data_IF_678212752233
#
_entry.id   IF_678212752233
#
_cell.length_a   1.000
_cell.length_b   1.000
_cell.length_c   1.000
_cell.angle_alpha   90.00
_cell.angle_beta   90.00
_cell.angle_gamma   90.00
#
_symmetry.space_group_name_H-M   'P 1'
#
loop_
_entity.id
_entity.type
_entity.pdbx_description
1 polymer ?
2 branched ?
3 non-polymer ?
4 water ?
#
# COMPACT_ATOMS: atom_id res chain seq x y z
N UNK A 1 -2.52 -10.77 0.27
CA UNK A 1 -3.77 -10.24 0.82
C UNK A 1 -3.59 -8.81 1.33
N UNK A 2 -3.60 -7.84 0.42
CA UNK A 2 -3.57 -6.44 0.81
C UNK A 2 -2.25 -5.95 1.37
N UNK A 3 -2.11 -4.63 1.46
CA UNK A 3 -0.91 -3.99 2.00
C UNK A 3 -1.22 -2.53 2.31
N UNK A 4 -0.61 -2.03 3.38
CA UNK A 4 -0.74 -0.64 3.78
C UNK A 4 0.47 0.13 3.25
N UNK A 5 0.22 1.10 2.37
CA UNK A 5 1.26 1.90 1.75
C UNK A 5 1.26 3.30 2.34
N UNK A 6 2.43 3.74 2.81
CA UNK A 6 2.63 5.11 3.27
C UNK A 6 3.69 5.75 2.39
N UNK A 7 3.29 6.78 1.63
CA UNK A 7 4.18 7.45 0.69
C UNK A 7 4.52 8.83 1.22
N UNK A 8 5.76 9.00 1.66
CA UNK A 8 6.22 10.32 2.08
C UNK A 8 6.46 11.20 0.87
N UNK A 9 6.05 12.47 0.96
CA UNK A 9 6.19 13.41 -0.15
C UNK A 9 7.20 14.51 0.14
N UNK A 10 6.95 15.34 1.16
CA UNK A 10 7.82 16.48 1.42
C UNK A 10 7.99 16.67 2.93
N UNK A 11 9.24 16.80 3.37
CA UNK A 11 9.57 17.21 4.72
C UNK A 11 10.21 18.59 4.65
N UNK A 12 9.68 19.53 5.43
CA UNK A 12 10.08 20.93 5.36
C UNK A 12 10.80 21.32 6.64
N UNK A 13 12.03 21.81 6.52
CA UNK A 13 12.80 22.30 7.65
C UNK A 13 13.97 23.15 7.17
N UNK A 14 13.68 24.34 6.64
CA UNK A 14 14.70 25.20 6.05
C UNK A 14 15.68 25.72 7.09
N UNK A 15 15.29 25.75 8.37
CA UNK A 15 16.12 26.30 9.42
C UNK A 15 17.10 25.28 10.01
N UNK A 16 16.91 23.99 9.72
CA UNK A 16 17.76 22.96 10.27
C UNK A 16 17.70 22.90 11.79
N UNK A 17 16.50 22.89 12.34
CA UNK A 17 16.30 23.00 13.78
C UNK A 17 15.74 21.69 14.35
N UNK A 18 15.47 21.71 15.65
CA UNK A 18 15.18 20.52 16.44
C UNK A 18 13.78 20.60 17.01
N UNK A 19 13.31 19.46 17.53
CA UNK A 19 12.02 19.42 18.22
C UNK A 19 12.01 20.35 19.43
N UNK A 20 13.16 20.53 20.08
CA UNK A 20 13.28 21.40 21.24
C UNK A 20 13.66 22.84 20.87
N UNK A 21 13.82 23.13 19.58
CA UNK A 21 14.11 24.47 19.10
C UNK A 21 15.54 24.67 18.65
N UNK A 22 16.49 23.94 19.24
CA UNK A 22 17.89 24.08 18.89
C UNK A 22 18.13 23.57 17.47
N UNK A 23 19.38 23.60 17.03
CA UNK A 23 19.73 23.15 15.69
C UNK A 23 20.39 21.78 15.74
N UNK A 24 20.21 21.03 14.65
CA UNK A 24 20.72 19.66 14.59
C UNK A 24 22.24 19.64 14.62
N UNK A 25 22.89 20.59 13.93
CA UNK A 25 24.35 20.64 13.93
C UNK A 25 24.89 21.22 15.22
N UNK A 26 24.12 22.03 15.92
CA UNK A 26 24.49 22.52 17.23
C UNK A 26 25.36 23.76 17.26
N UNK A 27 25.51 24.47 16.14
CA UNK A 27 26.32 25.68 16.09
C UNK A 27 25.66 26.69 15.17
N UNK A 28 25.34 27.86 15.70
CA UNK A 28 24.83 28.98 14.93
C UNK A 28 25.90 30.07 14.87
N UNK A 29 25.48 31.31 14.60
CA UNK A 29 26.38 32.45 14.59
C UNK A 29 25.80 33.52 15.53
N UNK A 30 26.71 34.36 16.03
CA UNK A 30 26.35 35.38 17.00
C UNK A 30 25.24 36.30 16.57
N UNK A 31 25.42 36.98 15.44
CA UNK A 31 24.38 37.82 14.89
C UNK A 31 23.29 36.96 14.25
N UNK A 32 22.28 37.62 13.69
CA UNK A 32 21.19 36.97 12.99
C UNK A 32 20.51 35.90 13.84
N UNK A 33 20.80 34.63 13.55
CA UNK A 33 20.22 33.53 14.28
C UNK A 33 20.23 32.24 13.49
N UNK A 34 20.51 32.33 12.19
CA UNK A 34 20.57 31.16 11.35
C UNK A 34 21.71 30.23 11.79
N UNK A 35 21.60 28.97 11.39
CA UNK A 35 22.51 27.94 11.86
C UNK A 35 23.43 27.47 10.74
N UNK A 36 24.32 26.53 11.07
CA UNK A 36 25.36 26.07 10.17
C UNK A 36 25.51 24.57 10.33
N UNK A 37 25.27 23.82 9.25
CA UNK A 37 25.51 22.39 9.27
C UNK A 37 24.38 21.55 8.71
N UNK A 38 23.19 22.13 8.62
CA UNK A 38 21.99 21.46 8.09
C UNK A 38 21.60 20.24 8.93
N UNK A 39 20.47 19.62 8.57
CA UNK A 39 19.88 18.53 9.35
C UNK A 39 19.78 17.29 8.49
N UNK A 40 20.66 16.32 8.74
CA UNK A 40 20.67 15.08 7.97
C UNK A 40 19.52 14.20 8.44
N UNK A 41 18.46 14.11 7.64
CA UNK A 41 17.17 13.61 8.08
C UNK A 41 16.97 12.15 7.66
N UNK A 42 16.68 11.29 8.64
CA UNK A 42 16.17 9.96 8.42
C UNK A 42 14.71 9.92 8.87
N UNK A 43 14.08 8.75 8.73
CA UNK A 43 12.71 8.56 9.18
C UNK A 43 12.57 7.19 9.81
N UNK A 44 11.63 7.09 10.75
CA UNK A 44 11.19 5.82 11.31
C UNK A 44 9.68 5.75 11.21
N UNK A 45 9.17 4.66 10.67
CA UNK A 45 7.74 4.46 10.47
C UNK A 45 7.33 3.19 11.19
N UNK A 46 6.40 3.32 12.14
CA UNK A 46 5.88 2.19 12.89
C UNK A 46 4.37 2.11 12.67
N UNK A 47 3.91 0.98 12.14
CA UNK A 47 2.50 0.72 11.93
C UNK A 47 2.05 -0.40 12.86
N UNK A 48 0.98 -0.17 13.60
CA UNK A 48 0.50 -1.10 14.61
C UNK A 48 -1.02 -1.16 14.54
N UNK A 49 -1.59 -2.05 15.35
CA UNK A 49 -3.04 -2.19 15.42
C UNK A 49 -3.64 -1.09 16.28
N UNK A 50 -4.92 -0.80 16.02
CA UNK A 50 -5.68 0.13 16.84
C UNK A 50 -5.99 -0.52 18.18
N UNK A 51 -5.38 -0.01 19.26
CA UNK A 51 -5.51 -0.62 20.58
C UNK A 51 -6.20 0.30 21.58
N UNK A 52 -6.73 1.44 21.13
CA UNK A 52 -7.69 2.26 21.89
C UNK A 52 -7.12 2.84 23.17
N UNK A 53 -5.79 2.97 23.28
CA UNK A 53 -5.18 3.61 24.44
C UNK A 53 -4.11 4.63 24.06
N UNK A 54 -3.95 4.92 22.77
CA UNK A 54 -3.09 5.96 22.21
C UNK A 54 -1.70 5.95 22.86
N UNK A 55 -1.23 4.78 23.27
CA UNK A 55 0.08 4.64 23.89
C UNK A 55 1.14 4.30 22.86
N UNK A 56 2.38 4.70 23.16
CA UNK A 56 3.49 4.58 22.22
C UNK A 56 4.51 3.52 22.64
N UNK A 57 4.28 2.83 23.75
CA UNK A 57 5.19 1.79 24.21
C UNK A 57 4.81 0.41 23.71
N UNK A 58 3.64 0.27 23.08
CA UNK A 58 3.20 -1.03 22.59
C UNK A 58 4.00 -1.42 21.34
N UNK A 59 3.68 -2.60 20.82
CA UNK A 59 4.44 -3.19 19.72
C UNK A 59 3.89 -2.74 18.37
N UNK A 60 4.80 -2.62 17.40
CA UNK A 60 4.44 -2.33 16.01
C UNK A 60 4.06 -3.64 15.35
N UNK A 61 2.75 -3.94 15.35
CA UNK A 61 2.29 -5.23 14.87
C UNK A 61 2.46 -5.39 13.36
N UNK A 62 2.44 -4.29 12.61
CA UNK A 62 2.60 -4.38 11.16
C UNK A 62 4.06 -4.24 10.72
N UNK A 63 4.80 -3.30 11.30
CA UNK A 63 6.18 -3.11 10.90
C UNK A 63 6.83 -1.98 11.67
N UNK A 64 8.17 -2.01 11.69
CA UNK A 64 9.01 -1.01 12.34
C UNK A 64 10.16 -0.71 11.38
N UNK A 65 9.87 0.12 10.37
CA UNK A 65 10.79 0.39 9.28
C UNK A 65 11.69 1.56 9.62
N UNK A 66 12.98 1.42 9.31
CA UNK A 66 13.97 2.47 9.50
C UNK A 66 14.49 2.87 8.12
N UNK A 67 14.57 4.18 7.89
CA UNK A 67 14.97 4.78 6.62
C UNK A 67 16.40 5.31 6.70
N UNK A 68 17.21 5.10 5.65
CA UNK A 68 18.54 5.73 5.62
C UNK A 68 18.42 7.24 5.42
N UNK A 69 19.56 7.92 5.56
CA UNK A 69 19.61 9.37 5.42
C UNK A 69 19.21 9.76 4.01
N UNK A 70 18.01 10.30 3.85
CA UNK A 70 17.49 10.65 2.53
C UNK A 70 17.91 12.03 2.06
N UNK A 71 18.07 12.99 2.97
CA UNK A 71 18.43 14.32 2.55
C UNK A 71 18.85 15.18 3.71
N UNK A 72 18.88 16.49 3.47
CA UNK A 72 19.28 17.48 4.47
C UNK A 72 18.23 18.58 4.54
N UNK A 73 17.87 18.96 5.77
CA UNK A 73 16.86 19.98 6.02
C UNK A 73 15.55 19.65 5.30
N UNK A 74 15.10 20.53 4.42
CA UNK A 74 13.90 20.26 3.64
C UNK A 74 14.22 19.25 2.53
N UNK A 75 13.34 18.25 2.37
CA UNK A 75 13.62 17.10 1.51
C UNK A 75 12.42 16.87 0.60
N UNK A 76 12.69 16.66 -0.69
CA UNK A 76 11.67 16.24 -1.65
C UNK A 76 11.75 14.72 -1.77
N UNK A 77 10.78 14.02 -1.17
CA UNK A 77 10.80 12.57 -1.18
C UNK A 77 10.06 11.97 -2.38
N UNK A 78 9.10 12.70 -2.95
CA UNK A 78 8.38 12.20 -4.11
C UNK A 78 9.25 12.29 -5.37
N UNK A 84 13.03 7.95 -5.11
CA UNK A 84 14.30 7.52 -5.66
C UNK A 84 14.70 6.17 -5.07
N UNK A 85 15.98 6.03 -4.67
CA UNK A 85 16.45 4.76 -4.14
C UNK A 85 17.33 4.94 -2.91
N UNK A 86 18.64 4.74 -3.07
CA UNK A 86 19.58 4.60 -1.95
C UNK A 86 19.16 3.43 -1.06
N UNK A 87 18.64 2.38 -1.67
CA UNK A 87 18.18 1.21 -0.94
C UNK A 87 16.82 1.35 -0.30
N UNK A 88 16.17 2.51 -0.41
CA UNK A 88 14.89 2.78 0.23
C UNK A 88 13.78 2.80 -0.81
N UNK A 89 12.65 2.20 -0.46
CA UNK A 89 11.50 2.11 -1.35
C UNK A 89 10.41 3.07 -0.88
N UNK A 90 9.90 3.88 -1.80
CA UNK A 90 8.80 4.80 -1.54
C UNK A 90 7.75 4.56 -2.60
N UNK A 91 6.50 4.23 -2.22
CA UNK A 91 5.93 4.14 -0.87
C UNK A 91 6.44 2.96 -0.04
N UNK A 92 6.32 3.09 1.28
CA UNK A 92 6.68 2.01 2.20
C UNK A 92 5.46 1.10 2.37
N UNK A 93 5.68 -0.20 2.27
CA UNK A 93 4.60 -1.18 2.26
C UNK A 93 4.66 -2.06 3.49
N UNK A 94 3.55 -2.14 4.22
CA UNK A 94 3.38 -3.07 5.34
C UNK A 94 2.32 -4.10 4.95
N UNK A 95 2.71 -5.28 4.49
CA UNK A 95 1.72 -6.27 4.05
C UNK A 95 1.11 -7.02 5.22
N UNK A 96 -0.03 -7.65 4.95
CA UNK A 96 -0.71 -8.49 5.91
C UNK A 96 -1.31 -9.68 5.20
N UNK A 97 -1.71 -10.69 5.98
CA UNK A 97 -2.30 -11.91 5.45
C UNK A 97 -3.67 -12.20 6.04
N UNK A 98 -4.24 -11.28 6.78
CA UNK A 98 -5.56 -11.42 7.40
C UNK A 98 -6.50 -10.39 6.81
N UNK A 99 -7.74 -10.38 7.32
CA UNK A 99 -8.70 -9.37 6.91
C UNK A 99 -8.27 -8.01 7.47
N UNK A 100 -8.34 -6.99 6.63
CA UNK A 100 -7.95 -5.65 7.06
C UNK A 100 -8.89 -5.19 8.17
N UNK A 101 -8.39 -4.93 9.38
CA UNK A 101 -9.27 -4.59 10.51
C UNK A 101 -10.02 -3.27 10.35
N UNK A 102 -9.77 -2.51 9.29
CA UNK A 102 -10.42 -1.23 9.09
C UNK A 102 -9.89 -0.10 9.96
N UNK A 103 -9.18 -0.43 11.04
CA UNK A 103 -8.59 0.57 11.92
C UNK A 103 -7.09 0.34 12.02
N UNK A 104 -6.36 1.40 12.36
CA UNK A 104 -4.91 1.30 12.45
C UNK A 104 -4.39 2.42 13.34
N UNK A 105 -3.13 2.27 13.76
CA UNK A 105 -2.39 3.27 14.50
C UNK A 105 -0.99 3.37 13.89
N UNK A 106 -0.50 4.59 13.75
CA UNK A 106 0.73 4.83 13.00
C UNK A 106 1.59 5.86 13.70
N UNK A 107 2.90 5.61 13.75
CA UNK A 107 3.88 6.54 14.28
C UNK A 107 4.91 6.82 13.19
N UNK A 108 5.18 8.10 12.94
CA UNK A 108 6.17 8.53 11.96
C UNK A 108 7.08 9.55 12.63
N UNK A 109 8.37 9.26 12.70
CA UNK A 109 9.34 10.13 13.33
C UNK A 109 10.36 10.58 12.30
N UNK A 110 10.68 11.88 12.31
CA UNK A 110 11.78 12.42 11.52
C UNK A 110 12.96 12.66 12.45
N UNK A 111 14.12 12.11 12.07
CA UNK A 111 15.28 12.11 12.95
C UNK A 111 16.49 12.74 12.25
N UNK A 112 17.32 13.41 13.05
CA UNK A 112 18.64 13.83 12.61
C UNK A 112 19.65 12.73 12.95
N UNK A 113 20.68 12.61 12.12
CA UNK A 113 21.67 11.56 12.31
C UNK A 113 22.94 11.95 11.57
N UNK A 114 24.04 12.12 12.29
CA UNK A 114 25.31 12.42 11.66
C UNK A 114 25.85 11.17 10.96
N UNK A 115 26.87 11.38 10.12
CA UNK A 115 27.38 10.30 9.29
C UNK A 115 28.81 10.58 8.83
N UNK A 116 29.68 10.94 9.76
CA UNK A 116 31.09 11.16 9.46
C UNK A 116 31.84 9.83 9.56
N UNK A 117 32.56 9.47 8.49
CA UNK A 117 33.24 8.19 8.43
C UNK A 117 34.40 8.10 9.41
N UNK A 118 34.78 9.19 10.05
CA UNK A 118 35.84 9.19 11.05
C UNK A 118 35.36 9.03 12.48
N UNK A 119 34.08 8.78 12.70
CA UNK A 119 33.51 8.60 14.02
C UNK A 119 33.03 7.17 14.21
N UNK A 120 33.28 6.63 15.40
CA UNK A 120 32.78 5.31 15.77
C UNK A 120 31.39 5.36 16.39
N UNK A 121 30.83 6.56 16.59
CA UNK A 121 29.51 6.70 17.17
C UNK A 121 28.88 7.98 16.62
N UNK A 122 27.61 7.90 16.25
CA UNK A 122 26.91 9.00 15.62
C UNK A 122 26.11 9.81 16.63
N UNK A 123 25.61 10.96 16.18
CA UNK A 123 24.80 11.84 17.00
C UNK A 123 23.41 11.95 16.38
N UNK A 124 22.38 11.67 17.17
CA UNK A 124 21.01 11.66 16.69
C UNK A 124 20.14 12.58 17.55
N UNK A 125 19.23 13.29 16.89
CA UNK A 125 18.28 14.17 17.56
C UNK A 125 16.92 14.03 16.90
N UNK A 126 15.88 13.82 17.70
CA UNK A 126 14.53 13.69 17.18
C UNK A 126 14.02 15.04 16.71
N UNK A 127 13.66 15.13 15.43
CA UNK A 127 13.18 16.38 14.85
C UNK A 127 11.69 16.55 15.05
N UNK A 128 10.89 15.54 14.66
CA UNK A 128 9.44 15.65 14.75
C UNK A 128 8.85 14.25 14.91
N UNK A 129 7.72 14.19 15.61
CA UNK A 129 6.97 12.95 15.80
C UNK A 129 5.50 13.21 15.56
N UNK A 130 4.86 12.34 14.79
CA UNK A 130 3.44 12.44 14.49
C UNK A 130 2.76 11.10 14.70
N UNK A 131 1.52 11.14 15.16
CA UNK A 131 0.71 9.96 15.41
C UNK A 131 -0.58 10.06 14.60
N UNK A 132 -0.89 9.00 13.86
CA UNK A 132 -2.11 8.93 13.04
C UNK A 132 -2.82 7.64 13.42
N UNK A 133 -4.00 7.78 14.05
CA UNK A 133 -4.76 6.63 14.53
C UNK A 133 -6.22 6.87 14.16
N UNK A 134 -6.71 6.18 13.13
CA UNK A 134 -8.03 6.43 12.59
C UNK A 134 -8.55 5.18 11.89
N UNK A 135 -9.78 5.27 11.39
CA UNK A 135 -10.46 4.17 10.71
C UNK A 135 -10.25 4.33 9.21
N UNK A 136 -9.66 3.32 8.58
CA UNK A 136 -9.31 3.37 7.16
C UNK A 136 -9.95 2.22 6.42
N UNK A 137 -10.57 2.53 5.29
CA UNK A 137 -11.26 1.55 4.45
C UNK A 137 -10.41 1.20 3.24
N UNK A 138 -10.66 0.01 2.69
CA UNK A 138 -9.90 -0.48 1.54
C UNK A 138 -10.35 0.27 0.30
N UNK A 139 -9.45 1.04 -0.29
CA UNK A 139 -9.75 1.82 -1.49
C UNK A 139 -8.44 2.18 -2.18
N UNK A 140 -8.53 2.34 -3.50
CA UNK A 140 -7.35 2.68 -4.29
C UNK A 140 -6.99 4.16 -4.21
N UNK A 141 -7.79 4.98 -3.54
CA UNK A 141 -7.52 6.40 -3.44
C UNK A 141 -6.58 6.68 -2.28
N UNK A 142 -5.67 7.63 -2.49
CA UNK A 142 -4.75 8.04 -1.43
C UNK A 142 -5.41 9.07 -0.53
N UNK A 143 -5.16 8.96 0.76
CA UNK A 143 -5.56 9.98 1.74
C UNK A 143 -4.32 10.78 2.11
N UNK A 144 -4.37 12.08 1.83
CA UNK A 144 -3.23 12.97 2.00
C UNK A 144 -3.40 13.80 3.27
N UNK A 145 -2.33 13.88 4.05
CA UNK A 145 -2.31 14.75 5.22
C UNK A 145 -0.96 15.46 5.31
N UNK A 146 -0.86 16.38 6.26
CA UNK A 146 0.33 17.19 6.43
C UNK A 146 0.42 17.61 7.88
N UNK A 147 1.39 17.08 8.61
CA UNK A 147 1.59 17.39 10.01
C UNK A 147 2.57 18.55 10.14
N UNK A 148 2.19 19.57 10.93
CA UNK A 148 2.98 20.78 11.08
C UNK A 148 3.26 21.00 12.57
N UNK A 149 4.55 21.08 12.91
CA UNK A 149 4.95 21.35 14.29
C UNK A 149 5.31 22.82 14.46
N UNK A 150 6.36 23.10 15.25
CA UNK A 150 6.78 24.48 15.44
C UNK A 150 7.66 24.96 14.30
N UNK A 151 8.53 24.08 13.79
CA UNK A 151 9.42 24.43 12.69
C UNK A 151 9.30 23.52 11.48
N UNK A 152 8.95 22.25 11.67
CA UNK A 152 8.99 21.25 10.62
C UNK A 152 7.58 20.89 10.14
N UNK A 153 7.53 20.37 8.92
CA UNK A 153 6.28 19.96 8.30
C UNK A 153 6.54 18.73 7.45
N UNK A 154 5.71 17.71 7.61
CA UNK A 154 5.83 16.46 6.87
C UNK A 154 4.53 16.17 6.14
N UNK A 155 4.61 15.97 4.82
CA UNK A 155 3.46 15.68 3.99
C UNK A 155 3.56 14.25 3.48
N UNK A 156 2.43 13.54 3.50
CA UNK A 156 2.43 12.12 3.19
C UNK A 156 1.06 11.70 2.67
N UNK A 157 1.04 10.57 1.97
CA UNK A 157 -0.18 9.90 1.55
C UNK A 157 -0.20 8.49 2.12
N UNK A 158 -1.40 7.98 2.41
CA UNK A 158 -1.54 6.65 2.96
C UNK A 158 -2.81 6.01 2.44
N UNK A 159 -2.77 4.69 2.26
CA UNK A 159 -3.93 3.94 1.79
C UNK A 159 -3.70 2.46 2.04
N UNK A 160 -4.78 1.69 1.90
CA UNK A 160 -4.73 0.23 1.93
C UNK A 160 -5.37 -0.28 0.65
N UNK A 161 -4.65 -1.17 -0.04
CA UNK A 161 -5.15 -1.76 -1.27
C UNK A 161 -4.92 -3.27 -1.24
N UNK A 162 -5.84 -4.01 -1.86
CA UNK A 162 -5.73 -5.46 -1.89
C UNK A 162 -4.67 -5.90 -2.88
N UNK A 163 -4.08 -7.08 -2.61
CA UNK A 163 -3.10 -7.65 -3.51
C UNK A 163 -3.79 -8.15 -4.79
N UNK A 164 -2.97 -8.57 -5.75
CA UNK A 164 -3.50 -9.07 -7.00
C UNK A 164 -4.30 -10.35 -6.77
N UNK A 165 -5.41 -10.47 -7.50
CA UNK A 165 -6.32 -11.62 -7.43
C UNK A 165 -6.97 -11.76 -6.06
N UNK A 166 -6.98 -10.70 -5.26
CA UNK A 166 -7.65 -10.69 -3.97
C UNK A 166 -8.69 -9.58 -3.95
N UNK A 167 -9.96 -9.96 -3.81
CA UNK A 167 -11.07 -9.02 -3.76
C UNK A 167 -11.72 -9.07 -2.39
N UNK A 168 -12.65 -8.16 -2.15
CA UNK A 168 -13.42 -8.10 -0.92
C UNK A 168 -13.15 -6.83 -0.16
N UNK A 169 -13.67 -6.78 1.07
CA UNK A 169 -13.53 -5.62 1.93
C UNK A 169 -12.34 -5.73 2.87
N UNK A 170 -11.99 -6.94 3.29
CA UNK A 170 -10.80 -7.18 4.06
C UNK A 170 -9.65 -7.74 3.26
N UNK A 171 -9.75 -7.77 1.93
CA UNK A 171 -8.75 -8.35 1.04
C UNK A 171 -8.46 -9.80 1.43
N UNK A 172 -9.54 -10.59 1.53
CA UNK A 172 -9.43 -11.99 1.93
C UNK A 172 -9.98 -12.97 0.92
N UNK A 173 -10.97 -12.57 0.11
CA UNK A 173 -11.59 -13.47 -0.85
C UNK A 173 -10.74 -13.53 -2.11
N UNK A 174 -10.25 -14.74 -2.44
CA UNK A 174 -9.40 -14.93 -3.59
C UNK A 174 -10.24 -15.17 -4.84
N UNK A 175 -9.77 -14.64 -5.97
CA UNK A 175 -10.45 -14.82 -7.25
C UNK A 175 -9.48 -14.48 -8.37
N UNK A 176 -9.32 -15.39 -9.32
CA UNK A 176 -8.50 -15.15 -10.49
C UNK A 176 -9.34 -15.39 -11.74
N UNK A 177 -9.37 -14.46 -12.68
CA UNK A 177 -10.03 -14.72 -13.96
C UNK A 177 -9.32 -15.83 -14.71
N UNK A 178 -10.07 -16.50 -15.57
CA UNK A 178 -9.53 -17.62 -16.34
C UNK A 178 -10.23 -17.69 -17.68
N UNK A 179 -9.49 -18.12 -18.71
CA UNK A 179 -10.02 -18.25 -20.05
C UNK A 179 -9.27 -19.39 -20.75
N UNK A 180 -9.44 -20.60 -20.24
CA UNK A 180 -8.88 -21.79 -20.86
C UNK A 180 -9.84 -22.95 -20.61
N UNK A 181 -9.37 -24.19 -20.80
CA UNK A 181 -10.23 -25.35 -20.68
C UNK A 181 -10.74 -25.56 -19.25
N UNK A 182 -10.12 -24.93 -18.26
CA UNK A 182 -10.52 -25.07 -16.86
C UNK A 182 -11.42 -23.93 -16.40
N UNK A 183 -11.91 -23.10 -17.30
CA UNK A 183 -12.82 -22.04 -16.93
C UNK A 183 -12.75 -20.86 -17.88
N UNK A 184 -13.87 -20.15 -17.99
CA UNK A 184 -13.98 -18.95 -18.82
C UNK A 184 -14.81 -17.94 -18.03
N UNK A 185 -14.13 -17.05 -17.29
CA UNK A 185 -14.85 -16.20 -16.34
C UNK A 185 -13.96 -15.06 -15.89
N UNK A 186 -14.60 -14.04 -15.32
CA UNK A 186 -13.95 -12.93 -14.63
C UNK A 186 -14.44 -12.92 -13.17
N UNK A 187 -14.06 -11.86 -12.44
CA UNK A 187 -14.46 -11.70 -11.06
C UNK A 187 -15.20 -10.39 -10.85
N UNK A 188 -16.10 -10.39 -9.87
CA UNK A 188 -16.85 -9.19 -9.52
C UNK A 188 -16.05 -8.31 -8.58
N UNK A 189 -16.73 -7.48 -7.79
CA UNK A 189 -16.05 -6.62 -6.82
C UNK A 189 -15.78 -7.33 -5.49
N UNK A 190 -16.66 -8.23 -5.07
CA UNK A 190 -16.47 -8.96 -3.84
C UNK A 190 -15.71 -10.27 -4.02
N UNK A 191 -15.47 -10.69 -5.25
CA UNK A 191 -14.67 -11.87 -5.54
C UNK A 191 -15.43 -13.07 -6.09
N UNK A 192 -16.63 -12.88 -6.61
CA UNK A 192 -17.42 -13.99 -7.13
C UNK A 192 -17.12 -14.23 -8.60
N UNK A 193 -17.14 -15.50 -9.00
CA UNK A 193 -16.84 -15.90 -10.36
C UNK A 193 -17.99 -15.53 -11.28
N UNK A 194 -17.87 -14.40 -11.98
CA UNK A 194 -18.82 -14.02 -13.01
C UNK A 194 -18.30 -14.55 -14.34
N UNK A 195 -19.13 -15.34 -15.01
CA UNK A 195 -18.67 -16.10 -16.17
C UNK A 195 -18.93 -15.36 -17.46
N UNK A 196 -18.13 -15.68 -18.47
CA UNK A 196 -18.29 -15.09 -19.79
C UNK A 196 -19.59 -15.57 -20.43
N UNK A 197 -20.05 -14.80 -21.42
CA UNK A 197 -21.27 -15.15 -22.12
C UNK A 197 -21.13 -16.50 -22.82
N UNK A 198 -22.07 -17.40 -22.53
CA UNK A 198 -22.05 -18.72 -23.12
C UNK A 198 -21.35 -19.79 -22.32
N UNK A 199 -21.12 -19.56 -21.03
CA UNK A 199 -20.46 -20.54 -20.18
C UNK A 199 -21.30 -20.79 -18.94
N UNK A 200 -21.09 -21.96 -18.33
CA UNK A 200 -21.96 -22.44 -17.27
C UNK A 200 -21.23 -23.49 -16.46
N UNK A 201 -21.64 -23.63 -15.20
CA UNK A 201 -21.08 -24.63 -14.31
C UNK A 201 -20.47 -24.00 -13.07
N UNK A 202 -19.74 -24.82 -12.32
CA UNK A 202 -19.06 -24.33 -11.12
C UNK A 202 -17.92 -23.40 -11.49
N UNK A 203 -16.96 -23.89 -12.26
CA UNK A 203 -15.89 -23.08 -12.80
C UNK A 203 -16.21 -22.54 -14.18
N UNK A 204 -17.42 -22.80 -14.68
CA UNK A 204 -17.86 -22.40 -16.01
C UNK A 204 -16.92 -22.94 -17.09
N UNK A 205 -16.74 -24.26 -17.06
CA UNK A 205 -16.00 -25.01 -18.06
C UNK A 205 -16.91 -25.62 -19.12
N UNK A 206 -18.21 -25.38 -19.04
CA UNK A 206 -19.20 -25.97 -19.92
C UNK A 206 -19.74 -24.89 -20.83
N UNK A 207 -19.79 -25.10 -22.14
CA UNK A 207 -20.35 -24.09 -23.05
C UNK A 207 -21.88 -24.15 -23.05
N UNK A 208 -22.47 -23.13 -23.66
CA UNK A 208 -23.91 -23.05 -23.84
C UNK A 208 -24.23 -23.09 -25.33
N UNK A 209 -24.94 -24.13 -25.75
CA UNK A 209 -25.25 -24.33 -27.15
C UNK A 209 -26.34 -23.36 -27.60
N UNK A 210 -26.76 -23.50 -28.86
CA UNK A 210 -27.78 -22.64 -29.43
C UNK A 210 -29.16 -23.11 -29.02
N UNK A 211 -30.19 -22.36 -29.42
CA UNK A 211 -31.57 -22.67 -29.10
C UNK A 211 -32.00 -24.00 -29.71
N UNK A 212 -31.95 -25.07 -28.91
CA UNK A 212 -32.36 -26.38 -29.36
C UNK A 212 -31.26 -27.41 -29.27
N UNK A 213 -30.79 -27.88 -30.43
CA UNK A 213 -29.67 -28.80 -30.52
C UNK A 213 -29.91 -30.12 -29.80
N UNK A 214 -30.63 -31.02 -30.44
CA UNK A 214 -30.74 -32.41 -30.01
C UNK A 214 -29.62 -33.21 -30.64
N UNK A 215 -29.06 -34.15 -29.89
CA UNK A 215 -27.93 -34.97 -30.31
C UNK A 215 -26.65 -34.15 -30.45
N UNK A 216 -26.75 -32.97 -31.05
CA UNK A 216 -25.59 -32.10 -31.16
C UNK A 216 -25.16 -31.55 -29.80
N UNK A 217 -23.85 -31.32 -29.68
CA UNK A 217 -23.24 -30.91 -28.41
C UNK A 217 -22.42 -29.65 -28.62
N UNK A 218 -21.89 -29.11 -27.52
CA UNK A 218 -21.16 -27.85 -27.52
C UNK A 218 -19.66 -28.12 -27.43
N UNK A 219 -18.91 -27.67 -28.43
CA UNK A 219 -17.47 -27.53 -28.32
C UNK A 219 -17.05 -26.11 -27.97
N UNK A 220 -17.79 -25.12 -28.45
CA UNK A 220 -17.70 -23.73 -28.06
C UNK A 220 -19.12 -23.22 -27.85
N UNK A 221 -19.29 -22.12 -27.13
CA UNK A 221 -20.65 -21.61 -26.89
C UNK A 221 -21.35 -21.22 -28.18
N UNK A 222 -22.66 -21.48 -28.21
CA UNK A 222 -23.54 -21.12 -29.34
C UNK A 222 -23.06 -21.78 -30.64
N UNK A 223 -22.93 -23.10 -30.59
CA UNK A 223 -22.59 -23.91 -31.75
C UNK A 223 -22.93 -25.35 -31.41
N UNK A 224 -23.19 -26.15 -32.46
CA UNK A 224 -23.64 -27.52 -32.26
C UNK A 224 -23.08 -28.41 -33.35
N UNK A 225 -22.26 -29.38 -32.95
CA UNK A 225 -21.60 -30.30 -33.89
C UNK A 225 -22.49 -31.52 -34.05
N UNK A 226 -22.87 -31.81 -35.30
CA UNK A 226 -23.77 -32.91 -35.58
C UNK A 226 -23.04 -34.24 -35.56
N UNK A 227 -23.77 -35.30 -35.25
CA UNK A 227 -23.25 -36.66 -35.26
C UNK A 227 -23.68 -37.36 -36.56
N UNK A 228 -23.40 -38.66 -36.63
CA UNK A 228 -23.68 -39.42 -37.85
C UNK A 228 -25.19 -39.61 -38.02
N UNK A 229 -25.72 -39.18 -39.15
CA UNK A 229 -27.12 -39.35 -39.46
C UNK A 229 -28.01 -38.15 -39.17
N UNK A 230 -27.43 -37.00 -38.81
CA UNK A 230 -28.21 -35.81 -38.50
C UNK A 230 -27.56 -34.60 -39.14
N UNK A 231 -28.35 -33.79 -39.83
CA UNK A 231 -27.85 -32.60 -40.51
C UNK A 231 -28.54 -31.35 -40.00
N UNK A 232 -28.49 -30.28 -40.79
CA UNK A 232 -29.15 -29.04 -40.42
C UNK A 232 -28.28 -28.14 -39.57
N UNK A 233 -28.92 -27.15 -38.97
CA UNK A 233 -28.24 -26.22 -38.08
C UNK A 233 -28.25 -26.69 -36.63
N UNK A 234 -29.40 -27.16 -36.14
CA UNK A 234 -29.52 -27.65 -34.79
C UNK A 234 -29.20 -29.14 -34.66
N UNK A 235 -28.72 -29.76 -35.74
CA UNK A 235 -28.38 -31.18 -35.75
C UNK A 235 -29.57 -32.04 -35.35
N UNK A 236 -30.73 -31.74 -35.95
CA UNK A 236 -31.97 -32.45 -35.65
C UNK A 236 -31.84 -33.95 -35.90
X LIG B 1 25.85 7.11 5.83
X LIG B 1 24.55 6.70 5.16
X LIG B 1 24.74 5.36 4.46
X LIG B 1 25.89 5.45 3.46
X LIG B 1 27.15 6.03 4.11
X LIG B 1 28.19 6.42 3.07
X LIG B 1 23.33 5.77 7.11
X LIG B 1 22.09 5.89 7.94
X LIG B 1 23.44 6.64 6.10
X LIG B 1 23.52 5.03 3.78
X LIG B 1 26.23 4.14 2.99
X LIG B 1 26.87 7.23 4.85
X LIG B 1 27.71 7.48 2.24
X LIG B 1 24.19 4.93 7.35
X LIG B 2 25.49 3.81 1.80
X LIG B 2 26.35 2.98 0.86
X LIG B 2 25.54 2.56 -0.36
X LIG B 2 24.21 1.94 0.02
X LIG B 2 23.48 2.80 1.06
X LIG B 2 22.24 2.13 1.62
X LIG B 2 28.77 3.18 0.44
X LIG B 2 29.87 4.08 0.00
X LIG B 2 27.54 3.71 0.46
X LIG B 2 26.32 1.63 -1.11
X LIG B 2 23.36 1.87 -1.11
X LIG B 2 24.33 3.07 2.17
X LIG B 2 22.36 1.91 3.01
X LIG B 2 28.96 2.01 0.75
X LIG B 3 23.49 0.65 -1.86
X LIG B 3 22.07 0.12 -2.15
X LIG B 3 22.13 -1.03 -3.13
X LIG B 3 22.93 -0.63 -4.38
X LIG B 3 24.34 -0.19 -3.97
X LIG B 3 25.19 0.28 -5.15
X LIG B 3 21.30 1.14 -2.78
X LIG B 3 20.82 -1.47 -3.49
X LIG B 3 23.00 -1.72 -5.29
X LIG B 3 24.23 0.91 -3.05
X LIG B 3 25.75 1.56 -4.83
X LIG B 4 20.72 -2.90 -3.31
X LIG B 4 20.21 -3.50 -4.65
X LIG B 4 19.19 -4.59 -4.37
X LIG B 4 19.62 -5.48 -3.21
X LIG B 4 19.72 -4.64 -1.92
X LIG B 4 20.89 -5.04 -1.04
X LIG B 4 21.27 -4.13 -5.37
X LIG B 4 18.94 -5.38 -5.54
X LIG B 4 18.69 -6.52 -3.02
X LIG B 4 19.87 -3.23 -2.23
X LIG B 4 20.71 -4.47 0.25
X LIG B 5 26.78 1.87 -5.79
X LIG B 5 28.16 1.63 -5.12
X LIG B 5 28.44 2.72 -4.10
X LIG B 5 28.33 4.10 -4.74
X LIG B 5 26.92 4.27 -5.32
X LIG B 5 26.75 5.59 -6.05
X LIG B 5 29.22 1.72 -6.08
X LIG B 5 29.73 2.56 -3.50
X LIG B 5 28.56 5.11 -3.78
X LIG B 5 26.65 3.21 -6.27
X LIG B 5 25.68 5.46 -6.98
X LIG B 6 28.79 8.43 2.07
X LIG B 6 28.97 8.69 0.54
X LIG B 6 27.82 9.49 -0.09
X LIG B 6 27.11 10.47 0.87
X LIG B 6 27.93 10.79 2.15
X LIG B 6 29.01 11.88 1.96
X LIG B 6 29.16 7.46 -0.18
X LIG B 6 28.33 10.26 -1.18
X LIG B 6 26.85 11.69 0.17
X LIG B 6 28.56 9.64 2.80
X LIG C 1 9.43 18.21 -5.65
X LIG C 1 9.27 17.58 -7.03
X LIG C 1 8.20 18.33 -7.81
X LIG C 1 6.92 18.52 -7.00
X LIG C 1 7.20 18.98 -5.56
X LIG C 1 5.98 18.89 -4.68
X LIG C 1 10.73 16.91 -8.90
X LIG C 1 12.10 17.01 -9.49
X LIG C 1 10.54 17.56 -7.75
X LIG C 1 7.89 17.62 -9.01
X LIG C 1 6.11 19.50 -7.62
X LIG C 1 8.21 18.15 -4.95
X LIG C 1 6.14 19.65 -3.49
X LIG C 1 9.83 16.27 -9.44
X LIG D 1 -5.29 15.62 8.60
X LIG D 1 -6.78 15.66 8.27
X LIG D 1 -7.58 15.84 9.54
X LIG D 1 -7.44 14.59 10.41
X LIG D 1 -5.96 14.25 10.62
X LIG D 1 -5.58 12.90 10.05
X LIG D 1 -7.08 16.53 5.99
X LIG D 1 -7.40 17.73 5.16
X LIG D 1 -7.07 16.72 7.32
X LIG D 1 -8.95 16.05 9.22
X LIG D 1 -8.05 14.81 11.68
X LIG D 1 -5.08 15.23 10.02
X LIG D 1 -4.24 12.57 10.39
X LIG D 1 -6.83 15.43 5.50
#
# INVERSE_FOLDING_TARGET
SGSFELRLKYFSNDHGRDNEGRCCSGESDGATGKCLGSCKTRFRVCLKHYQATIDTTSQCTYGDVITPILGENSVNLTDAQRFQNKGFTNPIQFPFSFSWPGTFSLIVEAWHDTNNSGNARTNKLLIQRLLVQQVLEVSSEWKTNKSESQYTSLEYDFRVTCDLNYYGSGCAKFCRPRDDSFGHSTCSETGEIICLTGWQGDYCHIPKCAKGCEHGHCDKPNQCVCQLGWKGALCN
NAG C1 C2 C3 C4 C5 C6 C7 C8 N2 O3 O4 O5 O6 O7
NAG C1 C2 C3 C4 C5 C6 C7 C8 N2 O3 O4 O5 O6 O7
BMA C1 C2 C3 C4 C5 C6 O2 O3 O4 O5 O6
MAN C1 C2 C3 C4 C5 C6 O2 O3 O4 O5 O6
MAN C1 C2 C3 C4 C5 C6 O2 O3 O4 O5 O6
FUC C1 C2 C3 C4 C5 C6 O2 O3 O4 O5
NAG C1 C2 C3 C4 C5 C6 C7 C8 N2 O3 O4 O5 O6 O7
NAG C1 C2 C3 C4 C5 C6 C7 C8 N2 O3 O4 O5 O6 O7
#
